data_IF_573843924911
#
_entry.id   IF_573843924911
#
_cell.length_a   1.000
_cell.length_b   1.000
_cell.length_c   1.000
_cell.angle_alpha   90.00
_cell.angle_beta   90.00
_cell.angle_gamma   90.00
#
_symmetry.space_group_name_H-M   'P 1'
#
loop_
_entity.id
_entity.type
_entity.pdbx_description
1 polymer ?
#
# COMPACT_ATOMS: atom_id res chain seq x y z
N UNK A 1 -6.71 -67.94 -12.23
CA UNK A 1 -7.63 -66.55 -11.63
C UNK A 1 -6.40 -65.78 -11.73
N UNK A 2 -5.86 -64.92 -13.13
CA UNK A 2 -5.39 -63.44 -12.85
C UNK A 2 -5.77 -63.06 -14.27
N UNK A 3 -7.28 -61.91 -14.33
CA UNK A 3 -7.82 -61.05 -15.03
C UNK A 3 -6.65 -59.61 -14.92
N UNK A 4 -5.57 -59.57 -16.22
CA UNK A 4 -4.87 -58.30 -16.44
C UNK A 4 -5.92 -57.79 -16.94
N UNK A 5 -7.29 -56.91 -16.44
CA UNK A 5 -7.66 -55.44 -16.94
C UNK A 5 -6.64 -54.63 -17.79
N UNK A 6 -6.88 -54.18 -18.98
CA UNK A 6 -6.11 -53.26 -19.28
C UNK A 6 -6.05 -52.04 -19.06
N UNK A 7 -5.38 -51.65 -18.03
CA UNK A 7 -4.80 -49.80 -17.16
C UNK A 7 -5.56 -49.00 -18.27
N UNK A 8 -6.54 -48.20 -18.46
CA UNK A 8 -7.32 -47.12 -19.44
C UNK A 8 -6.08 -46.23 -19.37
N UNK A 9 -5.07 -45.94 -20.35
CA UNK A 9 -4.26 -44.75 -20.38
C UNK A 9 -5.58 -43.28 -19.85
N UNK A 10 -4.56 -42.47 -19.49
CA UNK A 10 -5.71 -41.17 -19.77
C UNK A 10 -5.66 -40.79 -21.03
N UNK A 11 -6.79 -40.28 -21.47
CA UNK A 11 -7.02 -40.04 -23.22
C UNK A 11 -6.09 -38.36 -23.10
N UNK A 12 -4.89 -38.61 -23.79
CA UNK A 12 -4.53 -37.09 -24.28
C UNK A 12 -5.73 -36.63 -24.86
N UNK A 13 -6.30 -35.48 -24.00
CA UNK A 13 -6.97 -34.12 -24.68
C UNK A 13 -6.12 -33.50 -25.88
N UNK A 14 -6.85 -33.94 -26.60
CA UNK A 14 -6.55 -33.14 -28.05
C UNK A 14 -6.30 -31.35 -27.57
N UNK A 15 -4.87 -30.79 -27.53
CA UNK A 15 -4.88 -29.92 -26.98
C UNK A 15 -5.18 -28.74 -27.98
N UNK A 16 -5.76 -29.02 -29.72
CA UNK A 16 -5.95 -28.48 -30.69
C UNK A 16 -7.16 -27.77 -30.91
N UNK A 17 -7.81 -27.55 -29.95
CA UNK A 17 -9.30 -26.99 -29.61
C UNK A 17 -8.39 -25.01 -29.67
N UNK A 18 -9.12 -24.39 -30.42
CA UNK A 18 -8.30 -22.89 -30.43
C UNK A 18 -8.68 -22.43 -29.17
N UNK A 19 -7.69 -21.92 -28.58
CA UNK A 19 -8.37 -21.43 -27.44
C UNK A 19 -9.14 -19.98 -27.17
N UNK A 20 -9.97 -20.42 -26.36
CA UNK A 20 -10.94 -19.38 -26.55
C UNK A 20 -10.54 -17.80 -26.12
N UNK A 21 -10.69 -16.77 -26.89
CA UNK A 21 -10.16 -15.48 -26.89
C UNK A 21 -10.06 -14.82 -25.21
N UNK A 22 -8.91 -14.46 -24.42
CA UNK A 22 -9.01 -14.64 -23.53
C UNK A 22 -9.66 -13.27 -23.48
N UNK A 23 -10.71 -13.05 -21.98
CA UNK A 23 -11.86 -11.75 -21.40
C UNK A 23 -10.58 -10.49 -21.53
N UNK A 24 -10.94 -9.72 -21.95
CA UNK A 24 -10.12 -8.41 -21.95
C UNK A 24 -10.25 -7.92 -20.30
N UNK A 25 -8.74 -7.97 -20.05
CA UNK A 25 -8.79 -7.08 -18.60
C UNK A 25 -8.23 -5.78 -18.77
N UNK A 26 -9.43 -5.14 -18.71
CA UNK A 26 -9.12 -3.44 -18.30
C UNK A 26 -8.44 -3.22 -16.82
N UNK A 27 -7.22 -2.68 -16.93
CA UNK A 27 -6.54 -2.60 -15.87
C UNK A 27 -6.92 -0.67 -15.40
N UNK A 28 -7.77 -0.70 -14.16
CA UNK A 28 -7.81 0.80 -14.02
C UNK A 28 -6.77 1.51 -13.21
N UNK A 29 -6.81 2.76 -13.60
CA UNK A 29 -5.65 3.40 -12.80
C UNK A 29 -5.32 3.22 -11.74
N UNK A 30 -4.44 3.30 -10.87
CA UNK A 30 -4.13 3.72 -9.28
C UNK A 30 -5.28 4.63 -8.76
N UNK A 31 -6.26 5.02 -8.38
CA UNK A 31 -6.79 6.46 -8.17
C UNK A 31 -5.56 7.06 -7.60
N UNK A 32 -6.08 8.94 -7.85
CA UNK A 32 -5.20 9.82 -8.05
C UNK A 32 -5.01 10.35 -6.03
N UNK A 33 -4.13 10.00 -5.69
CA UNK A 33 -4.02 9.72 -3.70
C UNK A 33 -3.99 9.05 -2.85
N UNK A 34 -4.16 7.93 -3.68
CA UNK A 34 -3.52 6.38 -3.07
C UNK A 34 -1.82 6.56 -2.68
N UNK A 35 -1.29 6.75 -3.57
CA UNK A 35 -0.01 6.99 -2.78
C UNK A 35 0.50 8.20 -1.75
N UNK A 36 -0.01 8.98 -1.78
CA UNK A 36 0.22 10.39 -1.04
C UNK A 36 -0.49 9.57 0.56
N UNK A 37 -1.61 8.81 0.16
CA UNK A 37 -2.50 8.24 1.56
C UNK A 37 -1.31 7.03 2.18
N UNK A 38 -0.52 6.18 1.38
CA UNK A 38 -0.07 4.87 1.80
C UNK A 38 1.33 5.41 2.14
N UNK A 39 1.94 6.40 1.65
CA UNK A 39 3.41 6.63 1.87
C UNK A 39 3.16 7.81 3.55
N UNK A 40 2.46 8.97 3.13
CA UNK A 40 1.58 9.55 4.37
C UNK A 40 1.44 9.18 5.83
N UNK A 41 0.94 7.99 5.83
CA UNK A 41 0.57 6.81 7.28
C UNK A 41 1.77 5.92 7.74
N UNK A 42 2.19 5.49 6.54
CA UNK A 42 3.94 5.01 6.63
C UNK A 42 4.67 5.53 7.54
N UNK A 43 4.85 7.20 6.90
CA UNK A 43 5.82 7.97 7.48
C UNK A 43 5.69 8.57 8.46
N UNK A 44 3.64 8.71 8.77
CA UNK A 44 3.23 9.04 10.60
C UNK A 44 3.75 8.14 11.12
N UNK A 45 3.41 7.16 11.17
CA UNK A 45 3.69 5.82 11.92
C UNK A 45 5.30 5.59 12.48
N UNK A 46 6.05 5.36 11.07
CA UNK A 46 7.51 5.16 11.17
C UNK A 46 8.43 6.34 11.64
N UNK A 47 8.46 7.68 11.61
CA UNK A 47 9.18 8.52 11.48
C UNK A 47 9.33 8.46 13.44
N UNK A 48 8.40 8.94 14.23
CA UNK A 48 8.64 8.75 15.61
C UNK A 48 9.08 7.44 16.19
N UNK A 49 9.21 6.29 15.63
CA UNK A 49 10.26 5.23 16.11
C UNK A 49 11.55 5.62 15.41
N UNK A 50 12.01 5.77 14.76
CA UNK A 50 13.08 6.26 13.88
C UNK A 50 14.17 6.99 14.95
N UNK A 51 12.78 8.24 14.88
CA UNK A 51 13.35 9.49 15.91
C UNK A 51 14.03 8.79 17.22
N UNK A 52 12.83 7.86 17.88
CA UNK A 52 13.55 7.23 19.01
C UNK A 52 15.00 6.36 19.02
N UNK A 53 14.99 5.83 17.82
CA UNK A 53 15.98 4.63 17.58
C UNK A 53 17.46 5.20 17.75
N UNK A 54 17.34 6.66 16.65
CA UNK A 54 18.68 7.04 16.26
C UNK A 54 18.50 8.16 17.77
N UNK A 55 17.98 8.71 18.60
CA UNK A 55 18.37 9.43 19.60
C UNK A 55 18.78 8.67 20.64
N UNK A 56 18.27 7.20 21.16
CA UNK A 56 18.81 6.20 21.72
C UNK A 56 20.14 6.24 21.14
N UNK A 57 21.04 6.26 20.20
CA UNK A 57 22.15 5.67 19.31
C UNK A 57 23.09 6.66 19.86
N UNK A 58 22.62 7.48 19.87
CA UNK A 58 23.57 8.86 20.01
C UNK A 58 24.64 9.04 21.63
N UNK A 59 23.52 8.44 22.49
CA UNK A 59 24.03 8.41 23.73
C UNK A 59 23.97 9.89 24.39
N UNK A 60 23.87 10.20 25.80
CA UNK A 60 24.19 11.08 26.80
C UNK A 60 25.14 11.68 26.96
N UNK A 61 25.33 12.81 26.36
CA UNK A 61 26.56 13.72 26.80
C UNK A 61 26.65 13.90 28.37
N UNK A 62 27.78 13.33 28.70
CA UNK A 62 27.93 13.90 30.48
C UNK A 62 28.30 15.27 30.43
N UNK A 63 27.25 15.60 31.32
CA UNK A 63 28.03 17.18 31.79
C UNK A 63 27.11 18.31 31.02
N UNK A 64 26.06 18.86 30.15
CA UNK A 64 25.32 19.21 30.10
C UNK A 64 24.15 19.80 30.20
N UNK A 65 23.29 20.78 30.19
CA UNK A 65 21.72 20.64 30.22
C UNK A 65 21.31 20.98 29.18
N UNK A 66 21.02 19.62 28.26
CA UNK A 66 20.39 19.45 27.06
C UNK A 66 19.53 18.10 27.03
N UNK A 67 18.03 18.15 27.37
CA UNK A 67 17.26 17.57 27.21
C UNK A 67 17.95 16.41 26.45
N UNK A 68 16.99 15.10 26.97
CA UNK A 68 17.79 13.48 26.59
C UNK A 68 17.75 13.33 25.16
N UNK A 69 19.05 13.38 24.36
CA UNK A 69 19.02 12.67 23.09
C UNK A 69 17.64 12.20 22.51
N UNK A 70 17.04 11.21 23.29
CA UNK A 70 16.03 10.67 23.42
C UNK A 70 14.85 11.12 22.90
N UNK A 71 14.77 12.52 23.60
CA UNK A 71 13.06 13.18 23.57
C UNK A 71 13.55 13.91 22.31
N UNK A 72 14.85 14.46 21.83
CA UNK A 72 15.11 14.98 20.42
C UNK A 72 14.73 14.56 19.25
N UNK A 73 15.22 13.17 19.48
CA UNK A 73 14.77 11.62 18.45
C UNK A 73 13.49 11.74 18.12
N UNK A 74 12.50 11.73 19.23
CA UNK A 74 11.04 11.62 19.24
C UNK A 74 10.37 12.33 19.02
N UNK A 75 11.02 13.72 19.17
CA UNK A 75 10.29 15.45 18.72
C UNK A 75 10.92 15.59 17.20
N UNK A 76 11.88 15.43 16.84
CA UNK A 76 11.80 15.42 15.53
C UNK A 76 11.30 14.35 14.66
N UNK A 77 11.14 13.20 15.13
CA UNK A 77 10.43 12.17 14.48
C UNK A 77 9.11 12.41 14.37
N UNK A 78 8.39 13.09 15.50
CA UNK A 78 6.97 13.13 15.63
C UNK A 78 6.49 14.49 14.46
N UNK A 79 7.34 15.64 14.53
CA UNK A 79 7.37 16.55 13.79
C UNK A 79 6.87 16.14 12.05
N UNK A 80 8.49 14.74 11.86
CA UNK A 80 8.21 14.40 10.47
C UNK A 80 6.90 13.56 10.08
N UNK A 81 6.37 13.43 11.65
CA UNK A 81 5.54 12.11 11.13
C UNK A 81 4.20 13.03 11.18
N UNK A 82 3.64 13.95 11.79
CA UNK A 82 2.70 15.06 11.59
C UNK A 82 2.89 15.28 10.18
N UNK A 83 3.85 15.74 9.40
CA UNK A 83 3.77 16.04 8.42
C UNK A 83 3.56 15.15 7.06
N UNK A 84 3.89 13.77 7.57
CA UNK A 84 3.50 12.74 7.02
C UNK A 84 1.93 12.40 7.40
N UNK A 85 0.99 12.52 8.39
CA UNK A 85 0.23 12.50 8.48
C UNK A 85 -1.12 13.53 7.48
N UNK A 86 -0.55 14.89 7.54
CA UNK A 86 -0.74 15.82 6.49
C UNK A 86 -0.82 16.11 5.00
N UNK A 87 0.17 14.79 4.56
CA UNK A 87 0.11 14.12 3.38
C UNK A 87 -1.19 13.04 3.01
N UNK A 88 -1.20 12.52 3.77
CA UNK A 88 -1.93 11.38 3.94
C UNK A 88 -3.42 11.83 3.95
N UNK A 89 -3.63 13.49 4.94
CA UNK A 89 -5.26 13.49 4.69
C UNK A 89 -5.40 14.01 3.49
N UNK A 90 -4.58 15.27 2.87
CA UNK A 90 -4.23 16.00 1.49
C UNK A 90 -4.47 14.54 0.29
N UNK A 91 -3.72 13.09 0.41
CA UNK A 91 -4.09 11.99 -0.24
C UNK A 91 -5.98 11.64 -0.29
N UNK A 92 -6.07 11.43 1.41
CA UNK A 92 -7.43 11.32 1.02
C UNK A 92 -8.46 11.80 0.89
N UNK A 93 -8.52 13.06 0.89
CA UNK A 93 -9.16 14.35 0.32
C UNK A 93 -9.46 14.14 -1.14
N UNK A 94 -7.78 14.05 -1.37
CA UNK A 94 -8.03 13.80 -3.44
C UNK A 94 -8.58 12.71 -3.82
N UNK A 95 -8.41 11.41 -2.97
CA UNK A 95 -8.82 10.22 -3.29
C UNK A 95 -10.75 10.39 -3.52
N UNK A 96 -11.47 10.74 -2.30
CA UNK A 96 -12.53 10.93 -1.62
C UNK A 96 -13.40 11.90 -2.99
N UNK A 97 -12.50 13.32 -3.35
CA UNK A 97 -12.90 14.09 -4.29
C UNK A 97 -12.97 13.23 -5.94
N UNK A 98 -12.14 12.32 -5.88
CA UNK A 98 -12.35 11.54 -7.35
C UNK A 98 -13.23 10.84 -7.31
N UNK A 99 -13.18 9.76 -6.25
CA UNK A 99 -14.54 9.17 -6.49
C UNK A 99 -16.19 9.21 -6.25
N UNK A 100 -15.89 10.99 -6.06
CA UNK A 100 -17.27 11.49 -5.71
C UNK A 100 -17.58 12.41 -7.75
N UNK A 101 -16.19 12.43 -8.43
CA UNK A 101 -16.55 12.62 -9.48
C UNK A 101 -16.91 11.74 -10.61
N UNK A 102 -16.58 10.21 -10.18
CA UNK A 102 -16.99 9.41 -11.04
C UNK A 102 -18.19 8.99 -10.88
N UNK A 103 -18.98 8.78 -9.93
CA UNK A 103 -19.90 8.78 -9.25
C UNK A 103 -20.92 9.49 -10.08
N UNK A 104 -21.10 10.99 -10.37
CA UNK A 104 -21.77 12.08 -11.26
C UNK A 104 -21.37 11.50 -12.35
N UNK A 105 -20.44 11.22 -13.25
CA UNK A 105 -20.24 10.74 -14.74
C UNK A 105 -21.15 9.70 -14.87
N UNK A 106 -21.02 8.63 -13.74
CA UNK A 106 -21.53 7.33 -14.35
C UNK A 106 -23.60 7.64 -14.27
N UNK A 107 -24.31 8.60 -13.47
CA UNK A 107 -25.58 9.14 -12.85
C UNK A 107 -25.99 10.02 -14.40
N UNK A 108 -25.01 10.74 -15.12
CA UNK A 108 -25.51 11.31 -16.16
C UNK A 108 -25.03 10.56 -17.70
N UNK A 109 -24.54 9.27 -17.66
CA UNK A 109 -24.73 8.74 -18.63
C UNK A 109 -25.91 7.55 -18.65
N UNK A 110 -26.58 7.56 -17.43
CA UNK A 110 -27.82 6.62 -17.14
C UNK A 110 -28.78 7.41 -18.09
N UNK A 111 -28.95 8.72 -17.98
CA UNK A 111 -30.06 9.74 -18.67
C UNK A 111 -30.01 10.16 -19.87
#
# INVERSE_FOLDING_TARGET
MNDTAPTTAPRAVDDDAPVPPGRPIRLEPTPPGLWRVLLGVVVALLAPFFGILIGSGIGSAEGGNRMDPLYWGFFIGGLIGALGLVAAGLGAMALIRHARAKGYAEDAEAH
#
